data_IF_397581834747
#
_entry.id   IF_397581834747
#
_cell.length_a   1.000
_cell.length_b   1.000
_cell.length_c   1.000
_cell.angle_alpha   90.00
_cell.angle_beta   90.00
_cell.angle_gamma   90.00
#
_symmetry.space_group_name_H-M   'P 1'
#
loop_
_entity.id
_entity.type
_entity.pdbx_description
1 polymer ?
#
# COMPACT_ATOMS: atom_id res chain seq x y z
N UNK A 1 -14.52 15.03 -47.27
CA UNK A 1 -15.06 14.69 -46.29
C UNK A 1 -14.57 15.44 -45.28
N UNK A 2 -15.38 15.88 -44.59
CA UNK A 2 -14.76 16.94 -43.34
C UNK A 2 -14.96 16.24 -42.40
N UNK A 3 -13.50 15.89 -40.91
CA UNK A 3 -14.16 15.06 -40.36
C UNK A 3 -14.79 15.77 -39.42
N UNK A 4 -15.44 15.12 -38.30
CA UNK A 4 -16.83 15.25 -37.49
C UNK A 4 -15.49 15.98 -36.76
N UNK A 5 -16.33 17.43 -36.35
CA UNK A 5 -15.55 18.51 -34.86
C UNK A 5 -15.70 17.72 -34.09
N UNK A 6 -14.67 18.10 -33.26
CA UNK A 6 -14.49 17.40 -31.64
C UNK A 6 -15.25 18.03 -30.83
N UNK A 7 -16.85 17.63 -31.25
CA UNK A 7 -17.22 18.19 -29.72
C UNK A 7 -16.69 18.09 -28.33
N UNK A 8 -17.78 18.10 -27.31
CA UNK A 8 -18.05 18.00 -25.81
C UNK A 8 -17.47 16.33 -25.51
N UNK A 9 -18.22 15.67 -26.53
CA UNK A 9 -17.57 14.16 -26.45
C UNK A 9 -15.63 14.20 -26.21
N UNK A 10 -15.36 15.02 -26.92
CA UNK A 10 -13.68 14.64 -27.39
C UNK A 10 -12.71 15.25 -26.00
N UNK A 11 -13.07 16.02 -25.50
CA UNK A 11 -13.13 16.89 -24.51
C UNK A 11 -12.61 16.10 -22.93
N UNK A 12 -14.15 15.43 -22.90
CA UNK A 12 -14.80 13.77 -21.69
C UNK A 12 -13.31 12.93 -22.13
N UNK A 13 -13.21 12.31 -23.63
CA UNK A 13 -11.92 11.37 -23.84
C UNK A 13 -10.57 11.59 -23.29
N UNK A 14 -10.38 12.98 -23.55
CA UNK A 14 -9.06 13.26 -22.88
C UNK A 14 -8.97 13.51 -21.62
N UNK A 15 -9.74 13.91 -21.29
CA UNK A 15 -9.84 14.44 -19.48
C UNK A 15 -9.91 12.90 -18.94
N UNK A 16 -10.42 12.36 -19.33
CA UNK A 16 -10.63 10.88 -18.71
C UNK A 16 -9.50 10.05 -19.00
N UNK A 17 -8.81 10.49 -20.07
CA UNK A 17 -7.10 9.31 -20.77
C UNK A 17 -6.30 10.25 -19.75
N UNK A 18 -6.26 11.27 -19.57
CA UNK A 18 -5.33 11.98 -18.67
C UNK A 18 -5.34 11.59 -17.13
N UNK A 19 -6.46 11.66 -16.71
CA UNK A 19 -6.89 10.88 -15.34
C UNK A 19 -6.40 9.80 -15.05
N UNK A 20 -6.43 8.62 -16.10
CA UNK A 20 -6.28 7.17 -15.94
C UNK A 20 -4.83 7.50 -15.88
N UNK A 21 -3.76 8.33 -17.29
CA UNK A 21 -2.27 7.84 -17.78
C UNK A 21 -2.00 8.96 -15.64
N UNK A 22 -2.10 9.55 -15.46
CA UNK A 22 -1.66 9.93 -13.80
C UNK A 22 -1.85 9.06 -12.63
N UNK A 23 -2.86 8.49 -13.27
CA UNK A 23 -3.32 7.36 -11.79
C UNK A 23 -2.15 5.88 -12.75
N UNK A 24 -2.11 6.20 -13.57
CA UNK A 24 -0.61 5.04 -13.63
C UNK A 24 0.24 5.36 -13.22
N UNK A 25 0.91 6.63 -13.59
CA UNK A 25 2.22 7.39 -13.31
C UNK A 25 2.27 7.49 -11.55
N UNK A 26 1.27 7.67 -11.17
CA UNK A 26 0.94 7.66 -9.21
C UNK A 26 1.52 6.21 -8.41
N UNK A 27 0.69 5.01 -9.44
CA UNK A 27 1.15 3.79 -8.90
C UNK A 27 2.60 3.64 -8.88
N UNK A 28 3.20 3.67 -9.80
CA UNK A 28 4.75 4.34 -9.92
C UNK A 28 5.48 4.69 -9.05
N UNK A 29 4.85 5.34 -8.64
CA UNK A 29 5.50 6.38 -7.63
C UNK A 29 5.53 6.33 -6.41
N UNK A 30 4.50 5.41 -6.12
CA UNK A 30 4.34 4.77 -4.73
C UNK A 30 5.74 4.18 -4.15
N UNK A 31 6.51 3.34 -4.80
CA UNK A 31 7.34 3.08 -3.75
C UNK A 31 8.39 4.27 -3.44
N UNK A 32 8.58 5.52 -3.74
CA UNK A 32 9.41 6.70 -3.84
C UNK A 32 9.03 7.55 -2.84
N UNK A 33 7.88 7.64 -2.17
CA UNK A 33 6.68 8.47 -1.21
C UNK A 33 6.48 7.69 0.20
N UNK A 34 7.51 7.68 0.74
CA UNK A 34 7.28 6.80 2.21
C UNK A 34 6.65 7.17 3.47
N UNK A 35 6.36 8.28 2.91
CA UNK A 35 5.17 9.64 4.16
C UNK A 35 3.39 8.95 4.01
N UNK A 36 3.38 8.30 2.37
CA UNK A 36 2.38 8.03 1.77
C UNK A 36 1.60 6.73 2.90
N UNK A 37 2.50 5.96 3.43
CA UNK A 37 2.43 4.77 3.63
C UNK A 37 1.59 5.19 5.32
N UNK A 38 1.94 5.99 5.50
CA UNK A 38 1.81 6.39 7.15
C UNK A 38 0.34 7.42 6.98
N UNK A 39 -0.54 8.00 6.25
CA UNK A 39 -1.55 8.12 5.86
C UNK A 39 -2.46 7.82 5.54
N UNK A 40 -2.73 6.54 5.22
CA UNK A 40 -3.50 5.34 5.42
C UNK A 40 -4.19 5.26 6.40
N UNK A 41 -5.47 5.18 6.74
CA UNK A 41 -6.60 4.44 7.97
C UNK A 41 -7.03 3.59 7.25
N UNK A 42 -8.00 2.29 7.87
CA UNK A 42 -8.27 1.67 7.78
C UNK A 42 -9.98 1.80 7.71
N UNK A 43 -10.04 3.30 8.44
CA UNK A 43 -11.52 3.50 9.08
C UNK A 43 -12.72 3.54 8.05
N UNK A 44 -14.06 3.53 7.74
CA UNK A 44 -15.10 3.46 7.13
C UNK A 44 -15.25 5.03 6.37
N UNK A 45 -14.89 6.37 7.35
CA UNK A 45 -15.23 7.55 7.26
C UNK A 45 -13.92 8.41 6.14
N UNK A 46 -13.06 7.39 6.19
CA UNK A 46 -11.87 7.52 5.28
C UNK A 46 -12.37 6.93 3.95
N UNK A 47 -12.58 6.31 3.56
CA UNK A 47 -13.51 5.94 1.87
C UNK A 47 -14.73 6.78 2.03
N UNK A 48 -15.48 7.02 2.54
CA UNK A 48 -16.48 8.37 2.42
C UNK A 48 -15.87 9.54 2.58
N UNK A 49 -15.09 10.37 2.74
CA UNK A 49 -14.56 11.31 2.87
C UNK A 49 -13.44 11.18 1.03
N UNK A 50 -12.85 10.30 1.05
CA UNK A 50 -12.28 10.35 -0.63
C UNK A 50 -13.17 10.31 -1.70
N UNK A 51 -14.67 9.88 -1.31
CA UNK A 51 -15.75 9.56 -2.41
C UNK A 51 -16.21 10.96 -2.60
N UNK A 52 -16.34 11.48 -1.18
CA UNK A 52 -16.97 13.37 -1.30
C UNK A 52 -15.70 14.12 -2.18
N UNK A 53 -14.59 13.76 -2.07
CA UNK A 53 -13.46 14.66 -2.26
C UNK A 53 -13.70 14.34 -4.14
N UNK A 54 -13.76 13.09 -5.02
CA UNK A 54 -13.68 12.89 -5.94
C UNK A 54 -15.37 13.37 -6.37
N UNK A 55 -16.49 13.61 -5.70
CA UNK A 55 -17.43 14.16 -6.42
C UNK A 55 -17.68 15.50 -6.25
N UNK A 56 -16.89 16.16 -5.27
CA UNK A 56 -16.24 16.98 -5.48
C UNK A 56 -15.64 18.09 -6.56
N UNK A 57 -14.55 17.30 -7.25
CA UNK A 57 -13.78 17.59 -8.22
C UNK A 57 -14.81 17.76 -9.51
N UNK A 58 -15.55 16.12 -9.46
CA UNK A 58 -16.30 16.58 -10.65
C UNK A 58 -17.33 17.49 -10.69
N UNK A 59 -18.07 17.51 -9.68
CA UNK A 59 -19.06 18.91 -9.65
C UNK A 59 -18.02 20.23 -10.03
N UNK A 60 -16.99 20.50 -9.60
CA UNK A 60 -15.99 21.58 -9.38
C UNK A 60 -15.20 21.51 -11.03
N UNK A 61 -16.08 20.32 -11.88
CA UNK A 61 -15.74 20.54 -13.27
C UNK A 61 -14.51 19.75 -13.81
N UNK A 62 -13.63 18.59 -13.28
CA UNK A 62 -12.69 18.14 -13.64
C UNK A 62 -13.22 17.74 -15.10
N UNK A 63 -14.33 17.49 -15.29
CA UNK A 63 -14.76 16.91 -16.80
C UNK A 63 -15.57 17.78 -17.65
N UNK A 64 -16.08 18.68 -17.13
CA UNK A 64 -16.89 19.76 -17.82
C UNK A 64 -16.34 21.02 -18.75
N UNK A 65 -15.60 21.61 -17.64
CA UNK A 65 -14.27 22.83 -18.26
C UNK A 65 -13.24 22.21 -19.45
N UNK A 66 -13.34 23.55 -20.31
CA UNK A 66 -12.64 23.11 -21.36
C UNK A 66 -11.00 24.06 -20.80
N UNK A 67 -9.65 23.24 -21.10
CA UNK A 67 -8.49 24.15 -21.02
C UNK A 67 -8.74 25.48 -22.11
N UNK A 68 -9.85 25.66 -23.06
CA UNK A 68 -9.34 26.62 -23.72
C UNK A 68 -10.09 27.90 -23.65
N UNK A 69 -10.96 27.95 -22.28
CA UNK A 69 -11.22 28.94 -21.33
C UNK A 69 -10.59 29.70 -20.82
N UNK A 70 -11.84 30.42 -19.82
CA UNK A 70 -10.74 31.89 -19.35
C UNK A 70 -9.89 31.44 -18.16
N UNK A 71 -9.05 31.99 -17.81
CA UNK A 71 -7.94 31.67 -17.02
C UNK A 71 -8.74 30.89 -15.33
N UNK A 72 -9.39 31.21 -15.05
CA UNK A 72 -10.44 31.13 -13.96
C UNK A 72 -10.83 29.43 -14.23
N UNK A 73 -11.32 29.25 -15.74
CA UNK A 73 -12.14 27.74 -15.72
C UNK A 73 -10.49 27.12 -16.24
N UNK A 74 -9.24 27.27 -15.99
CA UNK A 74 -8.07 26.06 -16.32
C UNK A 74 -7.67 25.88 -15.07
N UNK A 75 -7.90 27.20 -13.76
CA UNK A 75 -7.37 26.84 -12.49
C UNK A 75 -8.66 25.65 -12.13
N UNK A 76 -9.75 26.10 -12.18
CA UNK A 76 -10.86 25.60 -11.77
C UNK A 76 -10.75 23.94 -12.16
N UNK A 77 -10.93 23.77 -13.36
CA UNK A 77 -10.33 22.18 -13.78
C UNK A 77 -9.27 21.85 -13.13
N UNK A 78 -7.99 22.60 -13.39
CA UNK A 78 -6.70 21.70 -12.52
C UNK A 78 -7.14 21.70 -11.22
N UNK A 79 -7.56 22.61 -10.51
CA UNK A 79 -8.24 22.00 -9.41
C UNK A 79 -9.10 20.64 -9.21
N UNK A 80 -9.98 20.15 -9.87
CA UNK A 80 -11.03 19.26 -10.02
C UNK A 80 -10.21 18.09 -10.58
N UNK A 81 -9.72 17.85 -11.20
CA UNK A 81 -8.43 16.92 -11.57
C UNK A 81 -7.50 16.71 -10.52
N UNK A 82 -7.05 17.62 -9.55
CA UNK A 82 -5.93 17.57 -8.76
C UNK A 82 -6.81 16.50 -7.61
N UNK A 83 -8.39 17.22 -7.06
CA UNK A 83 -9.12 16.57 -6.31
C UNK A 83 -9.43 15.17 -7.00
N UNK A 84 -10.19 15.17 -7.78
CA UNK A 84 -10.23 13.37 -8.65
C UNK A 84 -8.98 12.60 -8.34
N UNK A 85 -7.95 12.94 -8.65
CA UNK A 85 -6.62 12.36 -8.06
C UNK A 85 -6.68 11.68 -6.54
N UNK A 86 -6.48 13.04 -5.97
CA UNK A 86 -6.22 12.97 -4.38
C UNK A 86 -7.31 12.05 -3.78
N UNK A 87 -8.27 12.01 -4.18
CA UNK A 87 -9.71 11.21 -3.73
C UNK A 87 -9.52 10.04 -4.69
N UNK A 88 -9.24 9.32 -5.62
CA UNK A 88 -8.97 7.98 -6.21
C UNK A 88 -7.59 7.10 -5.92
N UNK A 89 -6.66 8.34 -5.30
CA UNK A 89 -5.53 7.39 -4.32
C UNK A 89 -6.32 7.62 -3.00
N UNK A 90 -7.00 7.75 -2.58
CA UNK A 90 -7.12 7.82 -0.93
C UNK A 90 -8.02 6.92 -1.04
N UNK A 91 -9.07 6.53 -1.84
CA UNK A 91 -9.88 5.36 -2.27
C UNK A 91 -9.22 3.94 -2.69
N UNK A 92 -7.79 4.13 -3.09
CA UNK A 92 -7.25 2.65 -3.48
C UNK A 92 -5.94 2.90 -2.32
N UNK A 93 -5.47 3.75 -1.82
CA UNK A 93 -4.89 3.20 -0.35
C UNK A 93 -5.80 3.00 0.92
N UNK A 94 -7.07 3.33 0.87
CA UNK A 94 -8.41 2.43 1.87
C UNK A 94 -8.21 1.12 1.64
N UNK A 95 -8.14 0.43 0.43
CA UNK A 95 -7.85 -1.09 0.02
C UNK A 95 -6.71 -1.69 0.39
N UNK A 96 -5.34 -1.00 -0.08
CA UNK A 96 -4.21 -1.33 0.32
C UNK A 96 -4.17 -1.56 1.70
N UNK A 97 -4.52 -1.06 3.03
CA UNK A 97 -4.34 -1.29 4.39
C UNK A 97 -5.35 -2.37 4.83
N UNK A 98 -3.90 -2.87 5.49
CA UNK A 98 -4.61 -4.35 6.21
C UNK A 98 -5.99 -3.91 7.30
N UNK A 99 -6.62 -4.92 7.67
CA UNK A 99 -7.57 -4.60 8.61
C UNK A 99 -6.92 -4.69 9.69
N UNK A 100 -5.94 -5.94 10.02
CA UNK A 100 -5.81 -6.15 11.17
C UNK A 100 -4.11 -5.49 11.15
N UNK A 101 -2.88 -5.12 12.25
CA UNK A 101 -1.82 -5.11 11.93
C UNK A 101 -1.25 -6.07 13.24
N UNK A 102 -0.28 -7.24 12.95
CA UNK A 102 0.00 -7.70 13.50
C UNK A 102 0.97 -7.16 14.39
N UNK A 103 1.47 -7.40 15.76
CA UNK A 103 1.79 -6.72 16.83
C UNK A 103 3.20 -7.17 16.71
N UNK A 104 4.22 -6.96 15.22
CA UNK A 104 5.76 -6.79 15.20
C UNK A 104 6.27 -6.20 16.40
N UNK A 105 7.00 -7.77 15.96
CA UNK A 105 8.42 -7.02 16.60
C UNK A 105 10.01 -7.06 15.62
N UNK A 106 10.77 -5.74 16.22
CA UNK A 106 11.69 -5.25 15.34
C UNK A 106 13.06 -6.05 16.00
N UNK A 107 13.14 -6.35 17.22
CA UNK A 107 14.56 -7.08 17.17
C UNK A 107 14.59 -8.49 17.79
N UNK A 108 15.22 -8.86 17.11
CA UNK A 108 15.27 -10.60 17.19
C UNK A 108 15.49 -10.83 18.64
N UNK A 109 15.99 -10.79 19.70
CA UNK A 109 16.34 -10.92 20.57
C UNK A 109 15.48 -11.26 21.87
N UNK A 110 14.55 -9.75 21.65
CA UNK A 110 13.08 -9.79 22.11
C UNK A 110 12.02 -10.83 21.85
N UNK A 111 12.23 -10.58 20.09
CA UNK A 111 11.20 -11.86 19.91
C UNK A 111 11.42 -13.05 20.70
N UNK A 112 12.42 -13.46 20.28
CA UNK A 112 12.77 -14.94 20.79
C UNK A 112 12.64 -15.55 22.27
N UNK A 113 12.63 -14.46 23.22
CA UNK A 113 12.86 -14.13 24.35
C UNK A 113 11.05 -14.74 24.93
N UNK A 114 9.97 -13.31 24.24
CA UNK A 114 8.61 -13.11 24.12
C UNK A 114 8.08 -14.82 23.90
N UNK A 115 8.77 -15.28 22.46
CA UNK A 115 8.30 -16.73 22.11
C UNK A 115 8.35 -18.05 23.14
N UNK A 116 9.74 -17.69 23.58
CA UNK A 116 10.16 -18.75 24.89
C UNK A 116 9.36 -18.26 26.20
N UNK A 117 8.63 -17.15 26.49
CA UNK A 117 8.13 -16.61 27.82
C UNK A 117 6.44 -17.16 27.57
N UNK A 118 6.20 -17.32 26.24
CA UNK A 118 4.20 -17.49 25.86
C UNK A 118 4.24 -18.77 25.19
N UNK A 119 5.10 -19.91 24.87
CA UNK A 119 5.20 -20.74 24.87
C UNK A 119 5.16 -20.71 22.92
N UNK A 120 5.12 -20.26 22.52
CA UNK A 120 5.01 -19.97 21.09
C UNK A 120 5.88 -19.98 20.50
N UNK A 121 5.48 -20.05 18.65
CA UNK A 121 7.06 -19.71 17.83
C UNK A 121 7.38 -18.79 17.61
N UNK A 122 8.38 -18.16 16.70
CA UNK A 122 8.46 -16.59 15.92
C UNK A 122 8.48 -17.20 14.64
N UNK A 123 7.54 -16.02 13.79
CA UNK A 123 7.34 -16.21 12.54
C UNK A 123 7.93 -14.64 12.26
N UNK A 124 9.00 -15.42 11.14
CA UNK A 124 10.15 -14.18 10.89
C UNK A 124 9.97 -13.73 9.05
N UNK A 125 9.30 -12.31 9.22
CA UNK A 125 9.01 -11.52 8.45
C UNK A 125 9.53 -10.67 7.56
N UNK A 126 10.45 -11.21 6.51
CA UNK A 126 11.54 -10.74 5.82
C UNK A 126 10.69 -9.91 5.04
N UNK A 127 11.04 -8.46 5.02
CA UNK A 127 10.08 -7.04 4.36
C UNK A 127 11.16 -6.47 3.70
N UNK A 128 10.94 -5.44 2.95
CA UNK A 128 11.51 -4.57 2.10
C UNK A 128 10.96 -3.06 1.43
N UNK A 129 11.06 -1.85 1.59
CA UNK A 129 10.57 -1.16 1.26
C UNK A 129 10.22 -0.76 -0.40
N UNK A 130 11.05 -1.57 -1.17
CA UNK A 130 11.25 -1.58 -2.64
C UNK A 130 10.24 -2.87 -2.80
N UNK A 131 9.87 -3.78 -2.20
CA UNK A 131 9.06 -4.74 -2.25
C UNK A 131 7.72 -4.88 -1.81
N UNK A 132 7.15 -4.61 -3.46
CA UNK A 132 5.65 -4.36 -3.58
C UNK A 132 4.72 -5.94 -3.11
N UNK A 133 5.20 -6.91 -3.49
CA UNK A 133 4.28 -7.93 -2.89
C UNK A 133 4.33 -8.10 -1.34
N UNK A 134 5.60 -7.69 -0.84
CA UNK A 134 5.20 -7.51 0.92
C UNK A 134 4.07 -6.98 1.21
N UNK A 135 3.62 -5.58 0.91
CA UNK A 135 2.79 -5.29 1.32
C UNK A 135 1.16 -5.59 0.69
N UNK A 136 1.10 -6.60 -0.21
CA UNK A 136 0.33 -7.55 -0.54
C UNK A 136 0.06 -9.09 0.40
N UNK A 137 1.21 -9.24 0.70
CA UNK A 137 1.56 -10.71 1.99
C UNK A 137 0.98 -9.79 3.25
N UNK A 138 0.99 -8.69 3.65
CA UNK A 138 0.66 -7.87 4.92
C UNK A 138 -1.00 -7.80 5.08
N UNK A 139 -1.68 -7.72 3.74
CA UNK A 139 -3.23 -7.73 3.82
C UNK A 139 -3.78 -8.86 4.41
N UNK A 140 -2.86 -10.34 3.19
CA UNK A 140 -3.80 -11.42 3.89
C UNK A 140 -3.56 -11.57 5.50
N UNK A 141 -2.24 -11.43 5.89
CA UNK A 141 -1.94 -11.60 7.65
C UNK A 141 -3.03 -10.31 8.24
N UNK A 142 -3.70 -9.55 7.69
CA UNK A 142 -4.67 -8.92 8.43
C UNK A 142 -5.92 -9.52 8.32
N UNK A 143 -6.20 -10.10 7.25
CA UNK A 143 -7.52 -11.18 7.40
C UNK A 143 -7.51 -11.66 8.73
N UNK A 144 -9.08 -11.70 8.82
CA UNK A 144 -9.43 -12.51 10.58
C UNK A 144 -8.87 -13.51 11.35
N UNK A 145 -9.10 -14.50 10.30
CA UNK A 145 -9.04 -15.80 10.34
C UNK A 145 -7.29 -15.85 10.26
N UNK A 146 -6.50 -15.09 9.17
CA UNK A 146 -5.50 -15.25 9.11
C UNK A 146 -4.47 -14.91 10.87
N UNK A 147 -5.02 -13.41 11.05
CA UNK A 147 -4.76 -12.86 12.06
C UNK A 147 -4.20 -13.81 13.71
N UNK A 148 -5.41 -13.97 13.60
CA UNK A 148 -6.00 -15.16 14.62
C UNK A 148 -5.23 -16.28 14.91
N UNK A 149 -4.87 -16.88 13.85
CA UNK A 149 -4.27 -18.32 13.90
C UNK A 149 -2.69 -17.46 13.78
N UNK A 150 -2.19 -16.52 13.69
CA UNK A 150 -0.69 -15.80 13.88
C UNK A 150 -0.45 -15.75 15.15
N UNK A 151 -0.99 -14.61 15.44
CA UNK A 151 -0.91 -14.86 17.30
C UNK A 151 -1.34 -15.15 18.33
N UNK A 152 -2.04 -16.75 17.98
CA UNK A 152 -2.39 -17.28 18.89
C UNK A 152 -1.06 -18.37 18.97
N UNK A 153 -0.34 -18.70 17.69
CA UNK A 153 0.23 -19.89 17.62
C UNK A 153 1.84 -19.36 17.77
N UNK A 154 2.29 -18.12 17.45
CA UNK A 154 3.25 -17.45 16.86
C UNK A 154 3.61 -16.29 17.35
N UNK A 155 4.82 -15.52 17.66
CA UNK A 155 5.18 -13.91 17.61
C UNK A 155 5.63 -13.70 16.55
N UNK A 156 5.20 -12.39 16.09
CA UNK A 156 5.37 -12.01 14.79
C UNK A 156 7.17 -11.34 14.78
N UNK A 157 7.74 -11.62 14.16
CA UNK A 157 9.28 -11.01 13.85
C UNK A 157 9.05 -10.11 13.03
N UNK A 158 9.39 -8.52 12.27
CA UNK A 158 9.79 -8.06 11.26
C UNK A 158 10.94 -7.87 11.30
N UNK A 159 11.96 -8.35 10.33
CA UNK A 159 12.81 -8.28 9.59
C UNK A 159 12.98 -6.91 8.13
N UNK A 160 13.18 -5.62 8.55
CA UNK A 160 13.44 -4.90 7.54
C UNK A 160 14.77 -4.83 6.86
N UNK A 161 15.28 -5.61 5.68
CA UNK A 161 16.21 -5.55 4.91
C UNK A 161 16.54 -4.94 3.58
N UNK A 162 15.68 -3.67 3.80
CA UNK A 162 15.45 -2.75 2.67
C UNK A 162 17.00 -2.28 1.97
N UNK A 163 17.87 -2.02 2.79
CA UNK A 163 19.23 -1.78 3.06
C UNK A 163 20.20 -2.47 2.06
N UNK A 164 21.36 -2.16 1.84
CA UNK A 164 22.34 -2.65 1.10
C UNK A 164 23.39 -2.42 1.43
N UNK A 165 23.46 -3.22 2.65
CA UNK A 165 24.49 -3.82 3.73
C UNK A 165 24.90 -5.22 4.54
N UNK A 166 26.16 -4.99 5.17
CA UNK A 166 26.49 -6.87 5.51
C UNK A 166 25.47 -7.43 6.61
N UNK A 167 24.58 -6.43 7.01
CA UNK A 167 24.10 -7.10 8.40
C UNK A 167 22.62 -7.61 7.23
N UNK A 168 22.04 -6.81 6.29
CA UNK A 168 20.98 -7.27 5.53
C UNK A 168 21.39 -8.44 4.86
N UNK A 169 22.60 -8.46 4.05
CA UNK A 169 22.63 -9.14 3.10
C UNK A 169 22.84 -11.04 4.31
N UNK A 170 23.70 -10.61 5.82
CA UNK A 170 23.98 -11.56 6.89
C UNK A 170 22.33 -12.11 7.23
N UNK A 171 21.64 -10.88 7.33
CA UNK A 171 19.86 -11.99 8.41
C UNK A 171 19.64 -12.62 6.56
N UNK A 172 19.62 -12.63 5.79
CA UNK A 172 19.26 -13.18 4.49
C UNK A 172 20.03 -14.63 4.65
N UNK A 173 21.18 -14.50 4.48
CA UNK A 173 21.74 -15.69 4.69
C UNK A 173 21.69 -16.61 5.51
N UNK A 174 21.61 -16.01 7.08
CA UNK A 174 21.68 -16.72 7.77
C UNK A 174 20.22 -17.85 8.28
N UNK A 175 18.64 -17.18 7.78
CA UNK A 175 17.38 -17.59 7.68
C UNK A 175 17.41 -18.45 5.95
N UNK A 176 18.23 -18.18 5.25
CA UNK A 176 18.07 -18.67 3.57
C UNK A 176 16.91 -18.10 3.22
N UNK A 177 16.40 -16.81 3.18
CA UNK A 177 15.79 -16.08 2.63
C UNK A 177 16.47 -15.49 1.61
N UNK A 178 16.34 -16.20 0.23
CA UNK A 178 17.02 -16.16 -0.96
C UNK A 178 16.01 -14.94 -2.02
N UNK A 179 14.43 -14.73 -1.58
CA UNK A 179 13.50 -13.88 -2.47
C UNK A 179 12.72 -13.58 -1.06
N UNK A 180 12.16 -12.29 -1.45
CA UNK A 180 11.12 -11.91 -0.68
C UNK A 180 10.12 -11.55 -1.62
N UNK A 181 8.81 -11.48 -0.60
CA UNK A 181 8.40 -12.05 0.55
C UNK A 181 8.84 -12.98 0.74
N UNK A 182 9.87 -13.29 1.86
CA UNK A 182 10.07 -14.38 2.59
C UNK A 182 9.28 -14.67 3.85
N UNK A 183 8.98 -16.01 4.41
CA UNK A 183 8.27 -16.25 5.90
C UNK A 183 8.68 -17.33 6.16
N UNK A 184 9.86 -17.12 7.88
CA UNK A 184 10.13 -18.51 8.15
C UNK A 184 9.68 -18.65 9.55
N UNK A 185 9.15 -19.90 10.10
CA UNK A 185 8.62 -20.46 11.40
C UNK A 185 9.62 -21.28 12.49
N UNK A 186 10.02 -20.55 13.05
CA UNK A 186 10.73 -21.10 13.66
C UNK A 186 10.30 -21.51 15.30
N UNK A 187 10.71 -22.16 15.95
CA UNK A 187 10.22 -22.49 17.48
C UNK A 187 11.04 -21.44 18.28
N UNK A 188 10.20 -21.49 19.86
CA UNK A 188 11.32 -20.61 20.53
C UNK A 188 12.84 -20.58 20.97
N UNK A 189 13.35 -21.63 20.26
CA UNK A 189 14.88 -22.64 20.72
C UNK A 189 15.31 -22.09 19.31
N UNK A 190 14.77 -21.13 18.67
CA UNK A 190 15.74 -20.85 17.05
C UNK A 190 15.78 -22.28 16.00
N UNK A 191 14.63 -23.34 15.86
CA UNK A 191 14.73 -24.33 15.26
C UNK A 191 13.85 -24.07 14.24
N UNK A 192 14.01 -24.24 12.70
CA UNK A 192 13.12 -24.33 12.02
C UNK A 192 11.81 -25.58 12.34
N UNK A 193 10.58 -24.88 12.36
CA UNK A 193 9.20 -26.02 13.03
C UNK A 193 9.35 -26.30 11.08
N UNK A 194 8.71 -28.16 10.89
CA UNK A 194 8.24 -28.38 10.34
C UNK A 194 6.68 -27.95 9.94
N UNK A 195 6.64 -27.31 8.92
CA UNK A 195 5.43 -27.08 8.04
C UNK A 195 4.50 -28.24 8.53
N UNK A 196 3.85 -28.06 9.52
CA UNK A 196 2.56 -28.98 9.53
C UNK A 196 1.14 -29.44 8.87
#
# INVERSE_FOLDING_TARGET
>A
MSLPRSGRWMEWVKSAGGILLLLGGLYFLKPLLPFMRHVAVPELWFLAASIAVIAAGLVLGAIHLSFHGATADRLRKGLGIALVIAGAFAAWSYKHTPKHKLPYVHDEDAAFARARAEGKGVMVDFSATWCVPCGELELTFGDDDVFDQITKSFVPLKLDVSADDDTSAALRSRYHAGTLPSVVYLSGDRREEPCR
#
